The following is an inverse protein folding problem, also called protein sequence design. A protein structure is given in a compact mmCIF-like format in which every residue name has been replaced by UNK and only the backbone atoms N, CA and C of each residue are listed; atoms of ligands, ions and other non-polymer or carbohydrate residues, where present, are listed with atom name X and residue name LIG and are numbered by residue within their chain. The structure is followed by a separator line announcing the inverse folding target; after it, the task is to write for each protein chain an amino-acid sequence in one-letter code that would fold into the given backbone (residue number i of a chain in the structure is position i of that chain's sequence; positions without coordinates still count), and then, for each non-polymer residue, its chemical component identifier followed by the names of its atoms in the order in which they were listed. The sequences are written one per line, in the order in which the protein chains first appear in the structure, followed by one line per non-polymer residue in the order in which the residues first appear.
data_IF_490109144765
#
_entry.id   IF_490109144765
#
_cell.length_a   1.000
_cell.length_b   1.000
_cell.length_c   1.000
_cell.angle_alpha   90.00
_cell.angle_beta   90.00
_cell.angle_gamma   90.00
#
_symmetry.space_group_name_H-M   'P 1'
#
loop_
_entity.id
_entity.type
_entity.pdbx_description
1 polymer ?
#
# COMPACT_ATOMS: atom_id res chain seq x y z
N UNK A 1 -33.68 -33.07 -34.29
CA UNK A 1 -32.99 -32.44 -34.13
C UNK A 1 -33.54 -31.08 -32.80
N UNK A 2 -32.95 -31.57 -32.21
CA UNK A 2 -33.57 -31.08 -30.46
C UNK A 2 -32.63 -29.61 -30.48
N UNK A 3 -32.79 -28.25 -30.60
CA UNK A 3 -31.51 -27.09 -30.23
C UNK A 3 -31.61 -26.73 -28.70
N UNK A 4 -30.59 -27.00 -28.00
CA UNK A 4 -30.10 -26.73 -26.74
C UNK A 4 -30.29 -25.24 -27.03
N UNK A 5 -31.08 -24.71 -26.07
CA UNK A 5 -31.35 -23.43 -25.50
C UNK A 5 -30.41 -23.08 -24.27
N UNK A 6 -29.24 -22.30 -24.87
CA UNK A 6 -28.05 -21.92 -23.66
C UNK A 6 -28.88 -20.90 -22.80
N UNK A 7 -28.67 -21.70 -21.44
CA UNK A 7 -29.75 -20.54 -20.22
C UNK A 7 -28.48 -19.04 -19.93
N UNK A 8 -29.12 -17.85 -20.10
CA UNK A 8 -27.98 -16.99 -20.12
C UNK A 8 -28.38 -16.80 -18.43
N UNK A 9 -27.06 -16.59 -17.86
CA UNK A 9 -26.82 -16.32 -16.41
C UNK A 9 -27.77 -15.16 -15.90
N UNK A 10 -28.78 -15.03 -15.10
CA UNK A 10 -29.58 -14.12 -14.29
C UNK A 10 -29.07 -13.25 -13.60
N UNK A 11 -29.33 -11.92 -14.43
CA UNK A 11 -28.74 -11.36 -13.08
C UNK A 11 -29.82 -10.62 -12.75
N UNK A 12 -29.33 -10.61 -11.15
CA UNK A 12 -29.77 -10.62 -9.36
C UNK A 12 -30.98 -9.06 -10.21
N UNK A 13 -31.88 -9.20 -9.74
CA UNK A 13 -33.63 -8.59 -9.93
C UNK A 13 -32.76 -6.86 -9.10
N UNK A 14 -33.04 -5.45 -9.44
CA UNK A 14 -32.81 -4.49 -8.59
C UNK A 14 -33.50 -4.54 -7.13
N UNK A 15 -32.89 -4.32 -6.01
CA UNK A 15 -33.12 -4.41 -4.96
C UNK A 15 -32.98 -5.64 -4.06
N UNK A 16 -32.05 -6.33 -4.75
CA UNK A 16 -32.47 -7.98 -3.63
C UNK A 16 -31.53 -7.48 -2.68
N UNK A 17 -31.32 -8.21 -0.98
CA UNK A 17 -30.73 -7.97 -0.27
C UNK A 17 -29.52 -8.19 -0.85
N UNK A 18 -28.12 -7.06 -0.82
CA UNK A 18 -26.49 -7.72 -0.88
C UNK A 18 -26.34 -9.00 0.52
N UNK A 19 -25.72 -10.07 -0.28
CA UNK A 19 -24.64 -10.39 0.48
C UNK A 19 -24.59 -10.23 1.62
N UNK A 20 -23.87 -10.89 2.64
CA UNK A 20 -23.44 -10.32 4.02
C UNK A 20 -21.51 -10.05 3.32
N UNK A 21 -21.33 -11.18 2.43
CA UNK A 21 -19.89 -11.15 1.95
C UNK A 21 -19.38 -10.25 0.58
N UNK A 22 -20.88 -9.59 0.36
CA UNK A 22 -20.49 -8.27 -0.65
C UNK A 22 -20.63 -7.04 0.08
N UNK A 23 -21.14 -7.09 1.13
CA UNK A 23 -20.96 -5.48 2.04
C UNK A 23 -19.57 -5.25 3.16
N UNK A 24 -18.95 -6.18 3.21
CA UNK A 24 -17.66 -6.54 4.00
C UNK A 24 -16.79 -5.76 3.56
N UNK A 25 -16.46 -5.44 2.12
CA UNK A 25 -15.82 -4.11 1.42
C UNK A 25 -15.52 -3.18 1.77
N UNK A 26 -17.07 -2.39 1.25
CA UNK A 26 -18.02 -1.70 2.14
C UNK A 26 -17.66 -1.06 3.12
N UNK A 27 -17.47 -2.33 4.20
CA UNK A 27 -17.42 -1.52 5.98
C UNK A 27 -16.04 -1.60 6.25
N UNK A 28 -15.28 -2.21 5.53
CA UNK A 28 -13.38 -1.92 5.48
C UNK A 28 -13.76 -0.97 5.11
N UNK A 29 -13.84 -0.24 3.88
CA UNK A 29 -13.44 0.95 3.49
C UNK A 29 -14.38 1.75 4.29
N UNK A 30 -15.17 1.73 5.29
CA UNK A 30 -15.43 2.73 5.67
C UNK A 30 -14.79 2.84 7.12
N UNK A 31 -14.29 1.76 7.71
CA UNK A 31 -13.08 1.63 8.66
C UNK A 31 -11.90 2.67 8.28
N UNK A 32 -11.74 2.52 7.14
CA UNK A 32 -10.49 2.86 7.00
C UNK A 32 -10.59 4.32 6.54
N UNK A 33 -11.61 4.85 6.03
CA UNK A 33 -11.76 6.22 6.18
C UNK A 33 -12.08 6.83 7.52
N UNK A 34 -12.69 6.27 8.63
CA UNK A 34 -12.52 6.64 9.92
C UNK A 34 -11.73 6.57 10.34
N UNK A 35 -10.92 5.54 10.37
CA UNK A 35 -9.55 5.21 11.46
C UNK A 35 -8.66 6.53 10.95
N UNK A 36 -8.48 6.89 9.33
CA UNK A 36 -7.58 7.44 8.56
C UNK A 36 -7.91 9.27 9.70
N UNK A 37 -9.21 9.16 9.04
CA UNK A 37 -9.50 11.06 10.05
C UNK A 37 -9.32 10.75 11.20
N UNK A 38 -9.81 9.97 11.82
CA UNK A 38 -9.98 9.82 13.78
C UNK A 38 -9.01 9.71 14.37
N UNK A 39 -8.07 8.70 13.86
CA UNK A 39 -7.14 7.72 14.40
C UNK A 39 -8.16 6.63 15.42
N UNK A 40 -7.74 5.52 15.91
CA UNK A 40 -7.61 4.62 16.17
C UNK A 40 -8.39 4.56 17.70
N UNK A 41 -8.09 5.15 18.59
CA UNK A 41 -8.76 5.56 19.60
C UNK A 41 -9.99 6.71 19.51
N UNK A 42 -9.90 7.47 19.08
CA UNK A 42 -11.01 8.37 19.34
C UNK A 42 -12.15 7.52 17.71
N UNK A 43 -11.75 6.87 16.89
CA UNK A 43 -13.05 6.31 16.18
C UNK A 43 -14.09 5.52 17.27
N UNK A 44 -14.99 5.68 16.56
CA UNK A 44 -16.24 4.88 17.63
C UNK A 44 -16.24 3.88 16.17
N UNK A 45 -17.22 2.76 17.13
CA UNK A 45 -18.14 1.45 16.01
C UNK A 45 -19.32 2.33 15.38
N UNK A 46 -20.05 2.93 16.38
CA UNK A 46 -20.91 4.04 15.67
C UNK A 46 -20.63 4.83 14.32
N UNK A 47 -19.53 5.16 14.54
CA UNK A 47 -18.88 6.14 13.14
C UNK A 47 -19.05 5.25 11.74
N UNK A 48 -18.08 4.48 12.10
CA UNK A 48 -17.97 3.17 11.31
C UNK A 48 -19.20 2.88 10.54
N UNK A 49 -20.58 2.09 11.46
CA UNK A 49 -21.52 1.91 11.22
C UNK A 49 -22.16 2.97 10.33
N UNK A 50 -22.37 4.41 10.69
CA UNK A 50 -23.03 5.40 9.73
C UNK A 50 -22.53 5.64 8.33
N UNK A 51 -21.02 5.52 8.48
CA UNK A 51 -20.06 5.52 7.42
C UNK A 51 -20.69 4.91 6.68
N UNK A 52 -20.44 3.61 6.91
CA UNK A 52 -21.61 1.98 5.91
C UNK A 52 -22.35 2.02 5.76
N UNK A 53 -23.57 3.10 5.98
CA UNK A 53 -24.66 2.85 6.04
C UNK A 53 -25.95 2.24 6.75
N UNK A 54 -24.79 2.28 7.88
CA UNK A 54 -25.10 0.86 9.23
C UNK A 54 -25.48 1.30 10.48
N UNK A 55 -26.44 0.66 11.04
CA UNK A 55 -26.87 0.48 12.17
C UNK A 55 -25.72 -0.34 13.21
N UNK A 56 -25.08 0.32 14.40
CA UNK A 56 -24.58 -0.48 15.06
C UNK A 56 -24.18 -1.67 15.26
N UNK A 57 -25.89 -2.14 15.75
CA UNK A 57 -26.04 -3.46 16.00
C UNK A 57 -25.68 -4.36 14.58
N UNK A 58 -25.87 -3.57 13.61
CA UNK A 58 -25.58 -4.50 12.02
C UNK A 58 -24.32 -4.19 12.06
N UNK A 59 -23.25 -3.48 12.05
CA UNK A 59 -21.97 -4.01 12.16
C UNK A 59 -21.34 -4.68 13.31
N UNK A 60 -21.84 -5.30 14.30
CA UNK A 60 -21.38 -6.63 15.03
C UNK A 60 -21.94 -7.61 14.46
N UNK A 61 -22.73 -7.40 13.40
CA UNK A 61 -22.84 -9.08 12.72
C UNK A 61 -21.98 -9.46 11.71
N UNK A 62 -21.10 -8.32 11.27
CA UNK A 62 -19.54 -8.45 10.69
C UNK A 62 -18.39 -8.56 11.24
N UNK A 63 -17.91 -7.97 12.58
CA UNK A 63 -17.11 -7.72 13.11
C UNK A 63 -17.26 -7.37 14.57
N UNK A 64 -17.09 -8.13 15.28
CA UNK A 64 -17.02 -8.35 17.12
C UNK A 64 -16.34 -7.20 17.71
N UNK A 65 -15.45 -6.47 17.54
CA UNK A 65 -14.75 -5.72 17.87
C UNK A 65 -13.98 -4.60 17.20
N UNK A 66 -14.27 -3.15 17.51
CA UNK A 66 -13.08 -2.41 17.04
C UNK A 66 -11.71 -2.85 16.55
N UNK A 67 -11.33 -3.38 17.31
CA UNK A 67 -9.36 -3.78 17.46
C UNK A 67 -9.85 -4.91 16.18
N UNK A 68 -10.65 -5.73 16.15
CA UNK A 68 -10.69 -6.35 14.74
C UNK A 68 -11.24 -6.18 13.76
N UNK A 69 -12.01 -5.12 13.76
CA UNK A 69 -12.24 -4.40 12.55
C UNK A 69 -11.09 -3.29 12.25
N UNK A 70 -10.19 -2.54 12.77
CA UNK A 70 -8.83 -2.21 12.66
C UNK A 70 -7.78 -3.10 11.83
N UNK A 71 -8.44 -4.14 12.39
CA UNK A 71 -7.18 -5.35 12.41
C UNK A 71 -7.77 -5.59 10.45
N UNK A 72 -8.83 -6.16 10.56
CA UNK A 72 -9.05 -6.14 9.00
C UNK A 72 -8.90 -5.35 7.81
N UNK A 73 -9.37 -3.79 8.37
CA UNK A 73 -8.56 -2.12 7.41
C UNK A 73 -7.20 -2.19 7.49
N UNK A 74 -6.92 -2.77 8.07
CA UNK A 74 -5.12 -2.95 7.65
C UNK A 74 -4.60 -4.30 6.82
N UNK A 75 -5.25 -5.24 6.88
CA UNK A 75 -5.16 -6.21 5.94
C UNK A 75 -5.12 -6.02 4.67
N UNK A 76 -6.65 -5.69 4.74
CA UNK A 76 -7.45 -4.82 3.91
C UNK A 76 -6.68 -4.26 2.45
N UNK A 77 -6.38 -3.44 3.41
CA UNK A 77 -5.74 -1.77 2.72
C UNK A 77 -3.90 -2.04 2.09
N UNK A 78 -3.40 -3.06 3.21
CA UNK A 78 -1.90 -3.43 2.82
C UNK A 78 -2.34 -4.40 1.53
N UNK A 79 -3.25 -4.58 1.03
CA UNK A 79 -3.25 -6.11 0.29
C UNK A 79 -2.93 -7.56 0.31
N UNK A 80 -2.91 -7.42 1.97
CA UNK A 80 -2.29 -8.77 2.00
C UNK A 80 -3.48 -9.93 2.04
N UNK A 81 -4.04 -10.10 1.88
CA UNK A 81 -5.40 -10.86 1.85
C UNK A 81 -6.84 -10.44 1.38
N UNK A 82 -7.39 -11.34 0.70
CA UNK A 82 -9.01 -11.44 0.47
C UNK A 82 -9.60 -11.49 1.43
N UNK A 83 -10.61 -10.81 1.42
CA UNK A 83 -11.41 -11.03 3.00
C UNK A 83 -12.23 -12.57 3.16
N UNK A 84 -12.46 -12.99 3.65
CA UNK A 84 -12.60 -14.27 4.63
C UNK A 84 -14.16 -14.43 3.64
N UNK A 85 -13.99 -15.76 2.83
CA UNK A 85 -15.64 -15.95 2.67
C UNK A 85 -16.57 -16.54 3.60
N UNK A 86 -16.08 -17.21 4.70
CA UNK A 86 -16.95 -17.67 5.32
C UNK A 86 -17.05 -17.09 7.35
N UNK A 87 -18.30 -17.39 7.76
CA UNK A 87 -17.88 -17.28 9.40
C UNK A 87 -17.86 -15.73 9.77
N UNK A 88 -19.06 -15.46 9.21
CA UNK A 88 -19.28 -14.00 10.23
C UNK A 88 -20.08 -14.38 11.32
N UNK A 89 -19.91 -13.16 12.57
CA UNK A 89 -18.99 -12.57 12.56
C UNK A 89 -17.55 -13.05 12.05
N UNK A 90 -16.49 -11.83 12.06
CA UNK A 90 -15.47 -12.11 11.89
C UNK A 90 -14.70 -11.86 13.31
N UNK A 91 -13.96 -12.80 13.72
CA UNK A 91 -12.96 -12.96 15.03
C UNK A 91 -11.61 -12.77 14.09
N UNK A 92 -10.77 -11.68 13.88
CA UNK A 92 -9.85 -11.14 13.58
C UNK A 92 -8.38 -11.66 14.39
N UNK A 93 -7.64 -11.92 14.36
CA UNK A 93 -6.21 -12.16 15.36
C UNK A 93 -6.11 -10.99 16.03
N UNK A 94 -5.43 -11.02 17.45
CA UNK A 94 -5.06 -9.87 18.25
C UNK A 94 -4.33 -8.81 17.15
N UNK A 95 -4.39 -7.37 17.55
CA UNK A 95 -3.11 -6.76 16.71
C UNK A 95 -1.97 -7.04 16.59
N UNK A 96 -1.13 -7.06 17.86
CA UNK A 96 0.10 -7.92 17.80
C UNK A 96 0.45 -9.11 17.29
N UNK A 97 -0.28 -10.13 16.85
CA UNK A 97 -0.03 -11.02 16.06
C UNK A 97 -0.01 -10.64 14.65
N UNK A 98 -1.29 -10.02 14.16
CA UNK A 98 -1.48 -9.25 12.91
C UNK A 98 -0.19 -8.19 12.54
N UNK A 99 0.21 -7.71 13.40
CA UNK A 99 1.50 -6.58 13.52
C UNK A 99 2.87 -7.81 12.82
N UNK A 100 3.09 -8.85 13.73
CA UNK A 100 4.20 -9.58 13.63
C UNK A 100 4.00 -10.14 12.08
N UNK A 101 2.68 -10.95 11.58
CA UNK A 101 2.21 -11.46 10.80
C UNK A 101 2.68 -10.55 9.31
N UNK A 102 2.00 -9.07 9.29
CA UNK A 102 2.45 -8.25 8.48
C UNK A 102 3.96 -8.09 7.97
N UNK A 103 4.71 -8.12 9.40
CA UNK A 103 6.06 -7.71 8.66
C UNK A 103 6.92 -8.93 8.55
N UNK A 104 6.27 -10.14 8.37
CA UNK A 104 7.11 -11.58 8.12
C UNK A 104 6.83 -11.51 6.97
N UNK A 105 5.19 -10.95 6.58
CA UNK A 105 5.12 -11.34 4.55
C UNK A 105 5.72 -10.10 4.56
N UNK A 106 5.75 -8.81 4.39
CA UNK A 106 6.90 -7.71 4.01
C UNK A 106 8.25 -8.09 4.08
N UNK A 107 8.81 -8.79 4.85
CA UNK A 107 9.85 -9.36 4.78
C UNK A 107 10.45 -10.08 3.84
N UNK A 108 9.33 -10.89 3.53
CA UNK A 108 9.44 -12.04 2.17
C UNK A 108 9.11 -11.48 1.22
N UNK A 109 7.99 -10.29 0.57
CA UNK A 109 8.01 -9.90 -0.36
C UNK A 109 9.01 -8.82 -0.63
N UNK A 110 9.65 -8.19 -0.03
CA UNK A 110 10.67 -7.51 -0.15
C UNK A 110 11.59 -8.03 -0.45
N UNK A 111 12.35 -7.72 -1.58
CA UNK A 111 12.52 -6.60 -2.63
C UNK A 111 11.54 -7.01 -3.75
N UNK A 112 10.78 -6.01 -4.10
CA UNK A 112 9.79 -6.06 -5.22
C UNK A 112 10.04 -6.61 -6.27
N UNK A 113 9.21 -7.18 -7.25
CA UNK A 113 9.54 -8.21 -8.46
C UNK A 113 10.22 -7.06 -9.52
N UNK A 114 10.58 -6.17 -9.74
CA UNK A 114 11.44 -5.68 -10.40
C UNK A 114 12.38 -4.73 -9.96
N UNK A 115 13.01 -4.54 -8.47
CA UNK A 115 14.02 -4.31 -8.02
C UNK A 115 14.78 -6.14 -7.32
N UNK A 116 13.95 -7.08 -7.22
CA UNK A 116 14.66 -8.18 -6.84
C UNK A 116 15.35 -8.68 -8.23
N UNK A 117 14.81 -8.65 -9.69
CA UNK A 117 15.00 -9.25 -10.78
C UNK A 117 16.38 -8.21 -11.38
N UNK A 118 16.64 -6.53 -10.69
CA UNK A 118 17.07 -5.42 -10.97
C UNK A 118 18.63 -6.24 -10.09
N UNK A 119 18.12 -6.79 -8.90
CA UNK A 119 19.75 -7.24 -8.23
C UNK A 119 20.37 -8.84 -8.67
N UNK A 120 19.28 -9.50 -9.33
CA UNK A 120 19.59 -10.65 -9.69
C UNK A 120 20.33 -10.28 -10.93
N UNK A 121 20.19 -9.05 -11.92
CA UNK A 121 20.71 -9.19 -13.03
C UNK A 121 22.22 -8.22 -13.29
N UNK A 122 23.26 -9.14 -14.03
CA UNK A 122 24.65 -8.53 -13.44
C UNK A 122 24.57 -7.15 -14.64
N UNK A 123 24.79 -7.41 -15.82
CA UNK A 123 24.38 -6.41 -16.92
C UNK A 123 22.97 -6.13 -17.32
N UNK A 124 22.45 -5.06 -17.54
CA UNK A 124 21.25 -4.40 -18.11
C UNK A 124 21.15 -4.22 -19.23
N UNK A 125 20.36 -4.81 -20.41
CA UNK A 125 20.62 -3.88 -21.63
C UNK A 125 20.37 -2.39 -21.23
N UNK A 126 19.36 -1.88 -20.63
CA UNK A 126 19.42 -0.62 -20.83
C UNK A 126 19.28 -0.30 -19.35
N UNK A 127 20.50 0.45 -18.25
CA UNK A 127 20.32 0.78 -16.99
C UNK A 127 19.45 1.95 -16.86
N UNK A 128 18.97 3.01 -17.39
CA UNK A 128 18.20 4.16 -17.19
C UNK A 128 16.68 3.06 -17.79
N UNK A 129 16.25 2.76 -18.34
CA UNK A 129 15.27 1.58 -18.20
C UNK A 129 14.50 0.67 -17.33
N UNK A 130 15.91 0.15 -16.00
CA UNK A 130 16.11 -0.38 -15.33
C UNK A 130 15.54 0.04 -14.61
N UNK A 131 16.08 1.32 -13.68
CA UNK A 131 15.91 2.37 -12.98
C UNK A 131 14.63 2.77 -12.88
N UNK A 132 14.16 3.25 -14.07
CA UNK A 132 12.46 4.22 -14.26
C UNK A 132 12.14 2.72 -13.85
N UNK A 133 12.00 1.46 -14.43
CA UNK A 133 11.16 0.48 -13.69
C UNK A 133 11.06 0.68 -12.46
N UNK A 134 12.35 0.29 -11.50
CA UNK A 134 12.06 0.25 -10.38
C UNK A 134 11.79 1.69 -9.41
N UNK A 135 11.68 2.30 -10.36
CA UNK A 135 11.01 4.02 -9.23
C UNK A 135 9.59 3.70 -9.74
N UNK A 136 9.03 3.52 -10.90
CA UNK A 136 8.03 3.35 -10.88
C UNK A 136 6.86 2.19 -10.44
N UNK A 137 7.82 0.79 -9.61
CA UNK A 137 6.93 -0.02 -9.02
C UNK A 137 6.96 0.36 -7.67
N UNK A 138 8.03 1.38 -6.89
CA UNK A 138 8.11 1.70 -6.10
C UNK A 138 6.72 2.77 -5.80
N UNK A 139 6.66 3.81 -6.78
CA UNK A 139 5.81 4.61 -6.93
C UNK A 139 4.64 4.15 -6.99
N UNK A 140 4.15 3.10 -7.74
CA UNK A 140 2.93 1.82 -7.58
C UNK A 140 2.44 1.76 -6.75
N UNK A 141 3.44 1.07 -5.57
CA UNK A 141 2.84 0.73 -4.46
C UNK A 141 2.59 1.74 -3.45
N UNK A 142 3.80 2.57 -3.28
CA UNK A 142 3.15 3.90 -2.58
C UNK A 142 1.82 4.75 -2.39
N UNK A 143 1.50 4.61 -4.46
CA UNK A 143 -0.02 4.81 -4.20
C UNK A 143 -1.01 3.72 -4.30
N UNK A 144 -0.90 2.91 -4.25
CA UNK A 144 -1.89 1.58 -3.63
C UNK A 144 -1.92 1.29 -2.51
N UNK A 145 -1.08 1.76 -1.36
CA UNK A 145 -1.03 1.68 -0.46
C UNK A 145 -1.47 2.88 0.51
N UNK A 146 -1.87 3.53 -0.11
CA UNK A 146 -1.83 5.00 0.70
C UNK A 146 -2.52 5.08 1.41
N UNK A 147 -3.80 4.48 1.55
CA UNK A 147 -4.97 4.96 2.08
C UNK A 147 -4.50 4.25 3.75
N UNK A 148 -4.22 2.89 3.48
CA UNK A 148 -3.92 2.27 4.42
C UNK A 148 -2.68 2.44 5.10
N UNK A 149 -1.22 2.87 4.92
CA UNK A 149 -0.35 4.25 5.12
C UNK A 149 -0.60 4.83 6.33
N UNK A 150 -1.38 5.96 5.50
CA UNK A 150 -1.96 7.15 5.81
C UNK A 150 -3.01 6.74 7.42
N UNK A 151 -3.85 5.78 7.32
CA UNK A 151 -4.31 5.12 8.41
C UNK A 151 -3.50 4.75 9.63
N UNK A 152 -2.48 3.91 9.24
CA UNK A 152 -1.70 3.66 9.95
C UNK A 152 -0.60 4.39 10.65
N UNK A 153 0.11 5.18 9.74
CA UNK A 153 0.72 6.55 10.35
C UNK A 153 -0.40 7.67 11.53
N UNK A 154 -1.39 7.65 10.65
CA UNK A 154 -2.61 8.47 12.16
C UNK A 154 -2.39 7.91 13.13
N UNK A 155 -2.67 6.39 13.13
CA UNK A 155 -2.86 5.85 14.32
C UNK A 155 -1.48 5.59 15.23
N UNK A 156 -0.24 5.25 14.34
CA UNK A 156 0.87 4.77 15.25
C UNK A 156 1.01 5.88 15.94
N UNK A 157 0.82 7.36 16.20
CA UNK A 157 0.78 8.37 17.37
C UNK A 157 -0.20 7.85 18.83
N UNK A 158 -0.91 7.06 18.43
CA UNK A 158 -1.44 6.51 19.61
C UNK A 158 -0.99 5.20 19.90
N UNK A 159 -0.26 4.37 19.10
CA UNK A 159 -0.49 2.81 18.92
C UNK A 159 1.47 3.08 18.49
N UNK A 160 2.14 3.03 19.95
CA UNK A 160 3.85 3.23 18.81
C UNK A 160 4.01 1.74 18.09
N UNK A 161 3.25 0.50 18.50
CA UNK A 161 3.86 -0.84 18.14
C UNK A 161 4.06 -0.28 16.50
N UNK A 162 2.33 0.35 16.41
CA UNK A 162 2.43 0.69 14.61
C UNK A 162 3.73 1.40 13.87
N UNK A 163 4.14 2.15 14.71
CA UNK A 163 5.23 3.04 13.99
C UNK A 163 6.62 1.99 13.45
N UNK A 164 6.97 0.84 15.05
CA UNK A 164 7.66 -0.12 14.48
C UNK A 164 7.06 -1.18 13.15
N UNK A 165 5.67 -1.00 12.79
CA UNK A 165 5.37 -1.93 11.37
C UNK A 165 5.88 -1.23 10.53
N UNK A 166 5.66 0.45 10.32
CA UNK A 166 5.96 1.37 8.66
C UNK A 166 7.61 1.00 8.97
N UNK A 167 8.29 1.45 10.01
CA UNK A 167 9.67 2.03 10.38
C UNK A 167 10.28 0.56 9.81
N UNK A 168 10.74 -0.22 10.88
CA UNK A 168 11.13 -1.86 10.93
C UNK A 168 10.60 -2.49 9.60
N UNK A 169 9.61 -2.93 9.68
CA UNK A 169 8.75 -3.86 8.71
C UNK A 169 8.66 -3.54 7.50
N UNK A 170 8.41 -2.19 7.15
CA UNK A 170 8.51 -1.89 5.52
C UNK A 170 9.36 -0.72 4.68
N UNK A 171 9.67 0.10 5.78
CA UNK A 171 10.64 1.69 4.97
C UNK A 171 12.22 1.03 4.87
N UNK A 172 12.58 0.44 5.77
CA UNK A 172 14.12 0.35 6.61
C UNK A 172 14.17 -1.11 5.27
N UNK A 173 13.97 -2.42 5.42
CA UNK A 173 13.98 -2.84 4.37
C UNK A 173 13.76 -2.82 2.67
N UNK A 174 13.09 -1.72 2.27
CA UNK A 174 13.17 -1.31 0.93
C UNK A 174 14.12 0.05 1.05
N UNK A 175 14.35 0.32 1.79
CA UNK A 175 15.56 1.92 1.75
C UNK A 175 17.00 0.50 1.74
N UNK A 176 17.21 -0.15 2.69
CA UNK A 176 18.47 -1.33 2.15
C UNK A 176 18.43 -2.06 0.86
N UNK A 177 17.67 -2.58 0.19
CA UNK A 177 17.48 -3.13 -0.96
C UNK A 177 17.56 -2.02 -2.00
N UNK A 178 17.28 -0.98 -2.03
CA UNK A 178 17.10 0.02 -2.98
C UNK A 178 18.70 0.56 -2.93
N UNK A 179 19.46 0.78 -1.57
CA UNK A 179 20.96 1.08 -1.36
C UNK A 179 21.79 0.27 -2.04
N UNK A 180 21.49 -1.67 -1.83
CA UNK A 180 22.74 -2.07 -2.94
C UNK A 180 22.16 -2.01 -4.09
N UNK A 181 20.94 -1.76 -4.54
CA UNK A 181 20.88 -1.71 -5.94
C UNK A 181 22.11 -0.68 -6.71
N UNK A 182 21.53 0.68 -6.15
CA UNK A 182 22.11 1.87 -6.04
C UNK A 182 24.14 1.84 -6.02
N UNK A 183 24.42 1.21 -4.94
CA UNK A 183 25.35 0.87 -4.96
C UNK A 183 26.48 -0.27 -5.80
N UNK A 184 25.48 -1.33 -6.11
CA UNK A 184 25.50 -1.95 -6.77
C UNK A 184 25.93 -1.40 -8.55
N UNK A 185 24.67 -0.52 -9.10
CA UNK A 185 24.99 0.20 -10.15
C UNK A 185 26.19 0.98 -10.51
N UNK A 186 26.36 1.60 -9.50
CA UNK A 186 27.36 2.92 -9.48
C UNK A 186 28.86 2.28 -9.66
N UNK A 187 28.77 1.11 -8.56
CA UNK A 187 30.27 0.37 -8.67
C UNK A 187 30.86 0.04 -9.89
N UNK A 188 29.67 -0.70 -10.99
CA UNK A 188 29.53 -1.04 -12.27
C UNK A 188 29.74 0.60 -13.37
N UNK A 189 29.85 1.55 -12.90
CA UNK A 189 29.66 2.87 -13.68
C UNK A 189 28.08 2.96 -14.07
N UNK A 190 27.49 2.37 -14.26
CA UNK A 190 25.82 2.17 -14.59
C UNK A 190 24.82 3.39 -14.17
N UNK A 191 25.17 3.85 -12.61
CA UNK A 191 24.38 4.85 -12.05
C UNK A 191 25.88 6.12 -11.68
N UNK A 192 25.34 6.81 -11.37
CA UNK A 192 26.22 7.82 -10.87
C UNK A 192 26.85 7.76 -9.49
N UNK A 193 27.69 7.81 -8.98
CA UNK A 193 28.25 7.40 -7.44
C UNK A 193 27.91 8.93 -6.47
N UNK A 194 26.86 8.27 -5.24
CA UNK A 194 26.54 9.37 -4.57
C UNK A 194 27.89 9.21 -3.05
N UNK A 195 27.35 10.02 -2.35
CA UNK A 195 28.52 10.36 -1.15
C UNK A 195 28.13 9.04 -0.84
N UNK A 196 27.28 8.68 0.15
CA UNK A 196 25.99 7.32 0.46
C UNK A 196 25.15 6.80 -0.09
N UNK A 197 24.87 5.63 -0.71
CA UNK A 197 23.68 4.87 -0.82
C UNK A 197 22.76 5.08 -0.12
N UNK A 198 23.14 4.54 1.21
CA UNK A 198 21.39 4.80 1.98
C UNK A 198 20.97 5.62 2.05
N UNK A 199 21.91 6.84 2.33
CA UNK A 199 21.20 8.50 2.21
C UNK A 199 20.50 8.76 0.92
N UNK A 200 20.75 8.38 -0.29
CA UNK A 200 20.41 8.10 -1.37
C UNK A 200 19.18 7.84 -2.00
N UNK A 201 18.92 6.30 -1.62
CA UNK A 201 18.21 5.40 -1.67
C UNK A 201 16.55 6.21 -0.49
N UNK A 202 17.53 6.61 0.71
CA UNK A 202 16.16 7.36 1.69
C UNK A 202 15.86 8.30 1.10
N UNK A 203 16.44 9.60 0.16
CA UNK A 203 16.07 10.24 -0.45
C UNK A 203 15.14 9.73 -1.89
N UNK A 204 15.32 8.89 -2.49
CA UNK A 204 14.18 8.30 -3.55
C UNK A 204 12.86 8.09 -3.14
N UNK A 205 12.88 7.11 -1.96
CA UNK A 205 11.80 6.71 -1.13
C UNK A 205 10.93 8.25 -1.02
N UNK A 206 11.33 8.92 -0.25
CA UNK A 206 11.30 10.47 0.12
C UNK A 206 10.13 11.15 -0.52
N UNK A 207 10.99 11.19 -1.50
CA UNK A 207 10.77 12.02 -2.84
C UNK A 207 9.74 10.86 -3.50
N UNK A 208 9.74 9.95 -3.79
CA UNK A 208 8.30 9.20 -4.32
C UNK A 208 7.04 8.87 -3.62
N UNK A 209 7.45 9.11 -2.10
CA UNK A 209 6.47 9.17 -1.21
C UNK A 209 5.76 10.09 -0.79
N UNK A 210 6.79 11.01 -1.25
CA UNK A 210 5.46 12.48 -1.38
C UNK A 210 5.16 12.91 -2.17
N UNK A 211 5.37 12.68 -3.80
CA UNK A 211 4.86 12.46 -5.13
C UNK A 211 3.50 11.56 -5.40
N UNK A 212 3.66 10.29 -4.84
CA UNK A 212 2.59 9.16 -4.32
C UNK A 212 1.33 9.24 -3.40
N UNK A 213 1.40 9.76 -2.04
CA UNK A 213 0.81 10.08 -1.27
C UNK A 213 0.85 11.15 -0.39
N UNK A 214 1.67 11.87 0.10
CA UNK A 214 1.31 13.11 1.16
C UNK A 214 0.85 14.23 0.35
N UNK A 215 1.49 14.41 -1.59
CA UNK A 215 0.79 15.61 -1.56
C UNK A 215 -0.93 15.75 -2.08
N UNK A 216 -1.34 14.95 -1.56
CA UNK A 216 -2.91 14.73 -1.22
C UNK A 216 -3.55 15.44 0.20
N UNK A 217 -2.48 15.66 0.98
CA UNK A 217 -2.52 16.16 2.24
C UNK A 217 -2.07 18.07 1.81
N UNK A 218 -1.54 17.92 1.29
CA UNK A 218 -1.24 19.69 0.40
C UNK A 218 -2.13 20.24 -0.28
N UNK A 219 -2.72 21.19 -0.04
CA UNK A 219 -3.38 21.74 -1.03
C UNK A 219 -3.17 21.83 -2.50
N UNK A 220 -2.10 22.20 -2.63
CA UNK A 220 -1.28 22.58 -3.99
C UNK A 220 -1.18 21.23 -4.82
N UNK A 221 -0.80 20.23 -3.80
CA UNK A 221 0.01 19.06 -4.22
C UNK A 221 -0.97 18.14 -4.65
N UNK A 222 -2.19 18.33 -4.12
CA UNK A 222 -3.88 17.44 -4.62
C UNK A 222 -4.26 17.89 -5.67
N UNK A 223 -4.16 19.15 -5.90
CA UNK A 223 -4.35 19.28 -7.55
C UNK A 223 -3.51 18.94 -8.46
N UNK A 224 -2.17 18.39 -8.42
CA UNK A 224 -1.74 17.72 -9.32
C UNK A 224 -1.74 16.60 -10.05
N UNK A 225 -2.17 16.12 -11.16
CA UNK A 225 -3.08 14.58 -11.79
C UNK A 225 -1.97 13.46 -11.64
N UNK A 226 -2.46 12.93 -10.95
CA UNK A 226 -1.51 11.55 -10.76
C UNK A 226 -0.76 10.97 -11.75
N UNK A 227 -0.87 10.92 -12.94
CA UNK A 227 0.07 10.79 -13.92
C UNK A 227 1.22 11.45 -14.07
N UNK A 228 1.40 12.45 -13.60
CA UNK A 228 2.37 13.87 -13.96
C UNK A 228 2.94 14.05 -12.75
N UNK A 229 2.47 13.64 -11.52
CA UNK A 229 3.01 13.44 -10.34
C UNK A 229 3.95 12.40 -10.64
N UNK A 230 3.89 11.09 -11.08
CA UNK A 230 4.59 10.08 -11.02
C UNK A 230 5.69 10.47 -12.59
N UNK A 231 5.68 11.18 -13.53
CA UNK A 231 6.23 11.23 -14.06
C UNK A 231 7.45 12.24 -14.18
N UNK A 232 7.12 13.49 -13.67
CA UNK A 232 7.84 14.16 -12.56
C UNK A 232 8.79 13.44 -11.68
N UNK A 233 8.20 12.95 -10.81
CA UNK A 233 9.26 12.64 -9.84
C UNK A 233 10.08 11.70 -10.20
N UNK A 234 9.90 10.21 -11.07
CA UNK A 234 10.50 9.56 -12.51
C UNK A 234 11.19 9.87 -12.78
N UNK A 235 10.56 10.92 -13.56
CA UNK A 235 12.05 11.33 -14.63
C UNK A 235 13.02 12.43 -14.08
N UNK A 236 13.04 13.22 -12.87
CA UNK A 236 14.02 13.76 -11.95
C UNK A 236 14.49 13.02 -11.35
N UNK A 237 13.98 11.91 -10.51
CA UNK A 237 15.03 10.75 -10.17
C UNK A 237 15.53 10.07 -11.45
N UNK A 238 15.47 9.74 -12.51
CA UNK A 238 15.96 8.63 -13.49
C UNK A 238 17.05 9.93 -13.73
N UNK A 239 17.25 11.26 -14.14
CA UNK A 239 17.91 11.96 -14.71
C UNK A 239 19.37 12.33 -13.41
N UNK A 240 18.61 12.43 -12.47
CA UNK A 240 19.82 12.70 -11.34
C UNK A 240 21.11 11.63 -10.60
N UNK A 241 20.05 10.19 -11.43
CA UNK A 241 20.96 9.25 -10.80
C UNK A 241 21.74 8.55 -11.56
N UNK A 242 21.43 9.00 -13.38
CA UNK A 242 22.45 8.41 -14.10
C UNK A 242 24.07 9.47 -14.76
N UNK A 243 24.84 7.83 -14.92
CA UNK A 243 25.46 9.10 -15.24
C UNK A 243 26.15 10.03 -15.82
N UNK A 244 26.02 11.72 -15.06
CA UNK A 244 26.33 12.84 -16.25
C UNK A 244 26.91 12.24 -17.24
N UNK A 245 26.42 12.80 -18.79
CA UNK A 245 27.06 12.68 -19.87
C UNK A 245 28.34 13.84 -19.49
N UNK A 246 29.27 13.56 -19.77
CA UNK A 246 30.44 14.40 -19.65
C UNK A 246 30.66 15.20 -20.97
N UNK A 247 30.36 16.66 -20.69
CA UNK A 247 30.25 17.85 -22.10
C UNK A 247 31.23 18.20 -21.61
#
# INVERSE_FOLDING_TARGET
MAGKRSARPGGRPPGAPRSAHERLPEIIAAAVRVFTRDGYRAARMSDVAAEAGLSEAALYRYVTSKEGLFVLAIRHALLLEDLPDEGLPLHPAPLPEVMRETRDFVAEVVPFGTLADALGTVEPDDPAKELEAVLRELFALESQTREATDMIERSARELPELAGLLNDGLYRPVIATLAEYLRSRADRGLLRKTPDSQATARLVVETLTWFARHRYHDPQGAQMAAGLAEETAVDALVHALLPGGAK
#
